data_IF_516137844756
#
_entry.id   IF_516137844756
#
_cell.length_a   1.000
_cell.length_b   1.000
_cell.length_c   1.000
_cell.angle_alpha   90.00
_cell.angle_beta   90.00
_cell.angle_gamma   90.00
#
_symmetry.space_group_name_H-M   'P 1'
#
loop_
_entity.id
_entity.type
_entity.pdbx_description
1 polymer ?
#
# COMPACT_ATOMS: atom_id res chain seq x y z
N UNK A 1 -108.46 45.18 -8.62
CA UNK A 1 -106.74 46.06 -7.74
C UNK A 1 -105.47 46.07 -8.48
N UNK A 2 -104.69 46.95 -8.77
CA UNK A 2 -102.89 47.15 -8.66
C UNK A 2 -102.74 46.27 -7.77
N UNK A 3 -101.69 45.07 -7.48
CA UNK A 3 -100.72 44.87 -6.90
C UNK A 3 -99.64 45.74 -7.34
N UNK A 4 -98.61 45.75 -6.47
CA UNK A 4 -97.28 46.27 -6.17
C UNK A 4 -96.27 44.93 -7.11
N UNK A 5 -95.20 45.78 -7.70
CA UNK A 5 -94.58 44.58 -8.31
C UNK A 5 -93.33 43.94 -7.03
N UNK A 6 -93.42 42.55 -6.72
CA UNK A 6 -92.81 42.17 -5.53
C UNK A 6 -91.13 42.57 -5.87
N UNK A 7 -90.40 42.43 -4.54
CA UNK A 7 -89.03 42.87 -4.71
C UNK A 7 -88.14 41.24 -5.35
N UNK A 8 -87.14 41.56 -6.53
CA UNK A 8 -86.84 40.22 -7.17
C UNK A 8 -87.41 39.86 -7.91
N UNK A 9 -88.51 40.75 -8.50
CA UNK A 9 -89.68 40.23 -9.46
C UNK A 9 -89.49 41.40 -10.67
N UNK A 10 -89.65 41.52 -12.36
CA UNK A 10 -89.65 42.61 -12.89
C UNK A 10 -91.29 42.74 -13.68
N UNK A 11 -92.12 43.51 -13.57
CA UNK A 11 -93.62 43.47 -13.70
C UNK A 11 -93.62 44.41 -15.66
N UNK A 12 -93.69 43.78 -16.72
CA UNK A 12 -94.10 44.42 -17.69
C UNK A 12 -95.72 44.79 -17.61
N UNK A 13 -95.60 46.21 -17.98
CA UNK A 13 -97.22 46.69 -18.37
C UNK A 13 -98.27 45.82 -18.84
N UNK A 14 -99.35 45.91 -18.06
CA UNK A 14 -100.32 44.84 -18.60
C UNK A 14 -100.50 43.82 -17.23
N UNK A 15 -101.33 42.92 -18.19
CA UNK A 15 -102.00 41.61 -16.67
C UNK A 15 -100.99 40.75 -16.79
N UNK A 16 -99.86 41.01 -16.89
CA UNK A 16 -98.57 39.81 -17.00
C UNK A 16 -98.41 39.49 -15.35
N UNK A 17 -98.14 38.04 -15.17
CA UNK A 17 -97.18 37.62 -13.97
C UNK A 17 -95.88 38.45 -13.86
N UNK A 18 -96.02 38.61 -12.47
CA UNK A 18 -94.33 39.26 -12.15
C UNK A 18 -93.43 38.03 -12.58
N UNK A 19 -91.93 38.73 -13.56
CA UNK A 19 -90.98 37.54 -13.45
C UNK A 19 -89.89 38.02 -12.54
N UNK A 20 -89.65 36.58 -12.27
CA UNK A 20 -88.12 36.74 -11.64
C UNK A 20 -87.06 37.31 -12.00
N UNK A 21 -86.16 38.33 -11.52
CA UNK A 21 -85.16 38.79 -11.99
C UNK A 21 -84.29 37.43 -12.15
N UNK A 22 -83.79 37.11 -14.00
CA UNK A 22 -82.39 36.62 -13.98
C UNK A 22 -80.99 36.51 -12.81
N UNK A 23 -79.80 35.36 -12.73
CA UNK A 23 -78.83 35.57 -12.11
C UNK A 23 -77.91 37.19 -13.34
N UNK A 24 -77.06 37.23 -12.21
CA UNK A 24 -76.89 39.01 -12.53
C UNK A 24 -77.46 40.08 -12.41
N UNK A 25 -78.42 39.89 -11.78
CA UNK A 25 -79.73 41.17 -12.06
C UNK A 25 -80.47 41.13 -10.68
N UNK A 26 -81.01 42.43 -10.18
CA UNK A 26 -81.52 42.32 -8.94
C UNK A 26 -82.82 43.17 -8.95
N UNK A 27 -83.95 43.94 -7.72
CA UNK A 27 -84.65 44.39 -7.83
C UNK A 27 -84.81 45.07 -6.29
N UNK A 28 -84.11 45.78 -5.55
CA UNK A 28 -83.71 45.87 -4.24
C UNK A 28 -85.66 46.65 -3.49
N UNK A 29 -86.56 47.40 -4.53
CA UNK A 29 -87.36 48.65 -4.48
C UNK A 29 -88.97 47.51 -5.12
N UNK A 30 -89.67 47.15 -3.82
CA UNK A 30 -91.00 46.88 -4.79
C UNK A 30 -91.72 48.12 -5.59
N UNK A 31 -92.03 47.66 -6.97
CA UNK A 31 -92.81 48.71 -7.61
C UNK A 31 -91.95 49.00 -8.57
N UNK A 32 -90.64 48.46 -9.12
CA UNK A 32 -89.59 48.37 -10.12
C UNK A 32 -90.49 47.95 -11.23
N UNK A 33 -90.40 48.26 -12.65
CA UNK A 33 -90.63 47.76 -13.84
C UNK A 33 -89.69 47.43 -14.24
N UNK A 34 -88.20 46.92 -13.77
CA UNK A 34 -86.98 46.39 -14.22
C UNK A 34 -85.59 46.34 -13.78
N UNK A 35 -85.43 44.40 -14.01
CA UNK A 35 -84.15 44.04 -13.25
C UNK A 35 -82.85 44.90 -13.72
N UNK A 36 -82.26 45.53 -12.59
CA UNK A 36 -81.05 46.24 -12.59
C UNK A 36 -80.13 44.94 -12.55
N UNK A 37 -78.76 45.86 -13.45
CA UNK A 37 -77.60 44.48 -12.98
C UNK A 37 -76.42 44.68 -12.03
N UNK A 38 -76.33 43.69 -11.46
CA UNK A 38 -75.09 44.19 -10.68
C UNK A 38 -74.01 45.02 -11.00
N UNK A 39 -73.66 45.98 -10.32
CA UNK A 39 -72.86 46.73 -10.68
C UNK A 39 -71.33 45.93 -11.07
N UNK A 40 -69.81 46.50 -11.60
CA UNK A 40 -68.89 45.43 -11.65
C UNK A 40 -68.17 45.47 -10.40
N UNK A 41 -67.79 44.56 -9.71
CA UNK A 41 -67.53 44.23 -8.58
C UNK A 41 -68.20 43.31 -8.16
N UNK A 42 -69.71 43.30 -7.98
CA UNK A 42 -70.75 42.53 -7.75
C UNK A 42 -71.46 41.32 -8.34
N UNK A 43 -71.73 40.46 -7.85
CA UNK A 43 -72.47 38.92 -8.61
C UNK A 43 -73.89 38.78 -7.70
N UNK A 44 -74.49 37.82 -8.73
CA UNK A 44 -75.74 37.12 -8.37
C UNK A 44 -76.10 36.28 -8.77
N UNK A 45 -75.94 35.16 -7.94
CA UNK A 45 -76.54 33.65 -8.74
C UNK A 45 -78.14 33.03 -9.08
N UNK A 46 -78.55 33.87 -7.61
CA UNK A 46 -80.30 33.08 -7.44
C UNK A 46 -80.84 34.23 -8.71
N UNK A 47 -81.84 33.50 -8.97
CA UNK A 47 -83.38 33.72 -9.64
C UNK A 47 -83.62 34.75 -8.53
N UNK A 48 -84.27 35.82 -8.84
CA UNK A 48 -85.40 36.50 -7.45
C UNK A 48 -84.44 37.35 -7.42
N UNK A 49 -83.52 37.57 -6.88
CA UNK A 49 -82.86 38.27 -5.73
C UNK A 49 -83.23 39.54 -5.54
N UNK A 50 -83.02 40.37 -4.30
CA UNK A 50 -83.09 41.48 -3.67
C UNK A 50 -81.80 42.21 -3.51
N UNK A 51 -80.56 41.46 -4.04
CA UNK A 51 -79.30 42.16 -3.90
C UNK A 51 -78.23 42.14 -4.39
N UNK A 52 -76.91 42.17 -4.55
CA UNK A 52 -76.17 41.79 -4.96
C UNK A 52 -74.88 40.99 -4.07
N UNK A 53 -73.79 40.15 -4.42
CA UNK A 53 -72.84 39.91 -3.48
C UNK A 53 -71.60 40.53 -4.08
N UNK A 54 -70.84 40.87 -2.49
CA UNK A 54 -69.42 41.29 -3.92
C UNK A 54 -68.53 40.55 -3.65
N UNK A 55 -67.69 40.84 -5.46
CA UNK A 55 -66.55 39.80 -5.34
C UNK A 55 -65.62 39.98 -4.68
N UNK A 56 -65.51 38.29 -4.36
CA UNK A 56 -64.48 37.80 -3.42
C UNK A 56 -62.75 37.87 -3.65
N UNK A 57 -61.76 38.05 -3.07
CA UNK A 57 -60.64 37.98 -3.94
C UNK A 57 -60.46 36.44 -4.56
N UNK A 58 -59.24 36.79 -5.27
CA UNK A 58 -59.05 35.00 -6.16
C UNK A 58 -59.74 35.71 -7.46
N UNK A 59 -61.09 36.04 -7.72
CA UNK A 59 -61.79 36.84 -8.63
C UNK A 59 -62.30 37.60 -8.89
N UNK A 60 -63.00 38.26 -10.31
CA UNK A 60 -63.20 39.37 -10.76
C UNK A 60 -64.77 39.33 -11.12
N UNK A 61 -65.71 40.25 -10.94
CA UNK A 61 -67.17 40.12 -11.12
C UNK A 61 -67.22 41.51 -12.49
N UNK A 62 -67.08 41.12 -13.77
CA UNK A 62 -68.06 42.16 -14.83
C UNK A 62 -69.08 42.54 -14.71
N UNK A 63 -70.18 43.98 -15.03
CA UNK A 63 -71.08 44.15 -14.70
C UNK A 63 -72.24 43.21 -14.94
N UNK A 64 -73.08 43.13 -14.82
CA UNK A 64 -74.22 42.33 -14.80
C UNK A 64 -73.59 40.57 -14.67
N UNK A 65 -72.47 40.23 -13.52
CA UNK A 65 -72.08 39.16 -13.44
C UNK A 65 -73.02 37.98 -12.81
N UNK A 66 -73.34 36.52 -12.90
CA UNK A 66 -74.25 35.87 -12.62
C UNK A 66 -73.37 34.99 -11.57
N UNK A 67 -71.83 34.85 -11.41
CA UNK A 67 -71.22 34.22 -10.89
C UNK A 67 -69.16 35.00 -11.23
N UNK A 68 -68.35 34.45 -10.21
CA UNK A 68 -67.30 35.54 -10.04
C UNK A 68 -67.04 34.53 -10.75
N UNK A 69 -65.98 35.38 -11.80
CA UNK A 69 -64.85 34.72 -12.77
C UNK A 69 -63.51 34.57 -12.07
N UNK A 70 -62.43 33.92 -11.86
CA UNK A 70 -61.63 33.24 -10.88
C UNK A 70 -60.52 34.27 -11.81
N UNK A 71 -59.57 35.16 -11.54
CA UNK A 71 -58.15 35.03 -11.95
C UNK A 71 -57.41 33.99 -12.14
N UNK A 72 -57.20 34.10 -14.12
CA UNK A 72 -56.54 32.67 -14.54
C UNK A 72 -55.08 32.28 -14.12
N UNK A 73 -54.67 31.12 -13.98
CA UNK A 73 -53.57 30.62 -13.90
C UNK A 73 -52.23 31.34 -14.15
N UNK A 74 -51.49 31.80 -13.21
CA UNK A 74 -50.36 32.97 -13.57
C UNK A 74 -50.80 34.38 -13.09
N UNK A 75 -51.93 34.14 -12.27
CA UNK A 75 -52.30 35.77 -11.78
C UNK A 75 -53.05 35.32 -10.38
N UNK A 76 -53.32 35.92 -9.64
CA UNK A 76 -54.00 36.26 -8.88
C UNK A 76 -54.27 37.73 -8.08
N UNK A 77 -55.51 37.76 -7.49
CA UNK A 77 -55.79 38.69 -6.43
C UNK A 77 -56.04 38.96 -5.11
N UNK A 78 -55.75 39.96 -4.15
CA UNK A 78 -56.27 39.64 -2.82
C UNK A 78 -56.92 40.68 -2.45
N UNK A 79 -57.51 41.65 -3.47
CA UNK A 79 -58.52 42.90 -3.50
C UNK A 79 -60.10 41.91 -3.63
N UNK A 80 -61.10 42.62 -2.96
CA UNK A 80 -62.54 42.19 -3.29
C UNK A 80 -62.80 43.45 -4.09
N UNK A 81 -63.96 42.94 -4.72
CA UNK A 81 -64.29 43.95 -5.59
C UNK A 81 -63.76 44.00 -7.23
N UNK A 82 -63.19 43.21 -7.47
CA UNK A 82 -62.63 43.11 -8.56
C UNK A 82 -63.57 43.95 -9.89
N UNK A 83 -63.80 44.37 -10.37
CA UNK A 83 -64.36 44.61 -11.68
C UNK A 83 -64.06 43.90 -13.07
N UNK A 84 -62.57 43.55 -13.27
CA UNK A 84 -61.95 42.94 -14.33
C UNK A 84 -61.00 42.33 -14.53
N UNK A 85 -60.46 41.43 -15.53
CA UNK A 85 -59.34 40.47 -15.38
C UNK A 85 -58.05 40.98 -15.31
N UNK A 86 -58.05 42.48 -15.93
CA UNK A 86 -56.83 43.59 -15.84
C UNK A 86 -56.94 44.08 -14.26
N UNK A 87 -57.62 44.20 -13.43
CA UNK A 87 -57.19 43.91 -11.84
C UNK A 87 -56.51 42.51 -11.35
N UNK A 88 -56.24 41.50 -11.76
CA UNK A 88 -55.45 40.49 -11.56
C UNK A 88 -54.47 40.76 -11.43
N UNK A 89 -53.50 40.70 -10.51
CA UNK A 89 -51.96 40.95 -10.36
C UNK A 89 -51.23 40.07 -11.42
N UNK A 90 -50.13 39.68 -11.88
CA UNK A 90 -49.20 38.40 -12.23
C UNK A 90 -48.71 37.98 -11.30
N UNK A 91 -48.55 36.61 -11.35
CA UNK A 91 -47.26 35.81 -10.36
C UNK A 91 -45.62 36.41 -10.59
N UNK A 92 -46.00 36.59 -9.49
CA UNK A 92 -44.49 37.22 -9.25
C UNK A 92 -43.10 36.03 -9.40
N UNK A 93 -41.64 36.34 -9.71
CA UNK A 93 -40.79 35.20 -10.48
C UNK A 93 -40.63 34.89 -8.87
N UNK A 94 -40.44 33.22 -8.81
CA UNK A 94 -40.31 32.25 -7.92
C UNK A 94 -41.69 31.66 -7.31
N UNK A 95 -42.71 32.18 -7.57
CA UNK A 95 -43.45 31.96 -7.06
C UNK A 95 -45.04 31.37 -8.20
N UNK A 96 -45.56 30.92 -7.77
CA UNK A 96 -47.10 29.75 -8.69
C UNK A 96 -48.22 30.42 -8.31
N UNK A 97 -49.22 30.39 -9.18
CA UNK A 97 -50.55 31.52 -9.18
C UNK A 97 -51.46 30.34 -9.77
N UNK A 98 -52.15 29.26 -9.10
CA UNK A 98 -52.97 28.88 -9.45
C UNK A 98 -54.34 29.11 -9.51
N UNK A 99 -55.58 28.71 -10.60
CA UNK A 99 -56.60 29.60 -11.08
C UNK A 99 -57.32 29.60 -9.49
N UNK A 100 -57.97 31.22 -9.42
CA UNK A 100 -58.69 31.82 -7.61
C UNK A 100 -57.56 32.15 -7.14
N UNK A 101 -56.27 32.21 -7.25
CA UNK A 101 -55.30 32.64 -6.28
C UNK A 101 -55.51 33.62 -5.81
N UNK A 102 -55.27 34.09 -4.47
CA UNK A 102 -55.65 35.02 -3.48
C UNK A 102 -54.38 35.72 -2.85
N UNK A 103 -53.41 34.87 -3.22
CA UNK A 103 -51.53 35.13 -2.63
C UNK A 103 -50.81 34.27 -3.33
N UNK A 104 -49.85 34.53 -4.15
CA UNK A 104 -48.37 33.79 -4.86
C UNK A 104 -48.29 32.70 -3.74
N UNK A 105 -47.58 31.18 -4.32
CA UNK A 105 -47.23 29.94 -3.59
C UNK A 105 -45.76 30.44 -3.97
N UNK A 106 -44.75 30.74 -3.03
CA UNK A 106 -43.10 30.17 -3.49
C UNK A 106 -43.07 28.98 -3.44
N UNK A 107 -42.09 28.60 -4.90
CA UNK A 107 -41.80 27.65 -5.43
C UNK A 107 -41.13 26.87 -4.05
N UNK A 108 -41.22 25.62 -3.80
CA UNK A 108 -40.53 25.31 -2.65
C UNK A 108 -39.07 24.07 -3.33
N UNK A 109 -38.02 24.40 -1.96
CA UNK A 109 -36.91 23.91 -2.65
C UNK A 109 -36.68 22.37 -3.22
N UNK A 110 -35.67 22.73 -4.55
CA UNK A 110 -35.85 21.71 -5.77
C UNK A 110 -36.77 21.82 -6.83
N UNK A 111 -37.48 23.01 -6.44
CA UNK A 111 -38.54 24.22 -7.80
C UNK A 111 -38.20 25.23 -7.80
N UNK A 112 -38.57 25.48 -9.35
CA UNK A 112 -38.38 27.01 -9.51
C UNK A 112 -39.19 27.70 -10.44
N UNK A 113 -39.72 29.47 -10.50
CA UNK A 113 -40.49 29.45 -11.10
C UNK A 113 -39.35 30.92 -12.19
N UNK A 114 -39.66 30.63 -13.41
CA UNK A 114 -38.83 31.67 -14.32
C UNK A 114 -39.78 32.60 -14.95
N UNK A 115 -39.31 33.81 -14.33
CA UNK A 115 -40.54 35.01 -14.66
C UNK A 115 -41.74 35.00 -14.04
N UNK A 116 -42.44 36.17 -14.72
CA UNK A 116 -44.04 36.24 -13.96
C UNK A 116 -44.80 35.28 -14.64
N UNK A 117 -45.84 35.08 -14.39
CA UNK A 117 -46.92 34.75 -14.45
C UNK A 117 -46.96 33.07 -14.48
N UNK A 118 -46.88 32.58 -13.69
CA UNK A 118 -46.18 31.06 -13.55
C UNK A 118 -47.58 30.62 -12.85
N UNK A 119 -48.00 29.36 -13.55
CA UNK A 119 -49.10 28.60 -13.12
C UNK A 119 -48.93 27.83 -12.06
N UNK A 120 -47.70 27.19 -12.05
CA UNK A 120 -47.33 26.22 -11.23
C UNK A 120 -45.48 26.00 -10.81
N UNK A 121 -44.85 25.58 -9.88
CA UNK A 121 -43.34 25.19 -9.75
C UNK A 121 -42.84 24.49 -10.78
N UNK A 122 -41.66 24.59 -11.87
CA UNK A 122 -41.37 23.38 -12.27
C UNK A 122 -39.85 22.85 -11.55
N UNK A 123 -40.19 21.87 -11.73
CA UNK A 123 -38.36 21.05 -10.99
C UNK A 123 -37.39 21.30 -11.62
N UNK A 124 -36.40 21.67 -10.71
CA UNK A 124 -35.10 21.64 -11.23
C UNK A 124 -34.48 19.94 -11.81
N UNK A 125 -34.20 20.52 -13.34
CA UNK A 125 -33.90 18.99 -14.40
C UNK A 125 -32.72 18.62 -13.64
N UNK A 126 -32.15 17.21 -14.01
CA UNK A 126 -31.48 16.31 -13.93
C UNK A 126 -29.93 17.34 -13.92
N UNK A 127 -29.04 17.48 -13.09
CA UNK A 127 -27.63 17.77 -12.85
C UNK A 127 -27.69 19.96 -12.07
N UNK A 128 -28.88 19.77 -12.14
CA UNK A 128 -29.01 21.04 -11.01
C UNK A 128 -29.83 21.06 -9.78
N UNK A 129 -29.79 22.33 -8.91
CA UNK A 129 -30.51 21.69 -7.73
C UNK A 129 -30.85 23.51 -6.99
N UNK A 130 -31.76 23.25 -6.22
CA UNK A 130 -32.39 24.61 -5.71
C UNK A 130 -32.52 24.73 -4.16
N UNK A 131 -31.58 24.59 -2.59
CA UNK A 131 -32.37 24.58 -1.86
C UNK A 131 -32.74 26.18 -1.11
N UNK A 132 -33.26 27.13 -1.97
CA UNK A 132 -34.03 28.36 -1.20
C UNK A 132 -35.37 28.18 -1.77
N UNK A 133 -36.32 28.19 -0.73
CA UNK A 133 -37.35 28.96 -1.13
C UNK A 133 -37.77 30.04 -2.12
N UNK A 134 -38.74 30.20 -2.97
CA UNK A 134 -39.47 31.26 -3.69
C UNK A 134 -37.89 31.28 -4.79
N UNK A 135 -37.47 30.59 -5.55
CA UNK A 135 -36.32 30.64 -6.56
C UNK A 135 -36.98 30.86 -7.72
N UNK A 136 -36.42 32.07 -8.25
CA UNK A 136 -36.61 31.82 -9.80
C UNK A 136 -35.64 31.03 -11.46
N UNK A 137 -34.69 30.15 -10.68
CA UNK A 137 -34.06 29.21 -11.36
C UNK A 137 -33.23 28.49 -10.55
N UNK A 138 -32.81 27.57 -11.19
CA UNK A 138 -31.97 26.41 -10.44
C UNK A 138 -30.10 26.78 -10.38
N UNK A 139 -29.43 26.17 -9.35
CA UNK A 139 -28.19 26.45 -9.47
C UNK A 139 -27.28 25.18 -10.44
N UNK A 140 -26.43 25.14 -11.03
CA UNK A 140 -25.79 23.71 -11.57
C UNK A 140 -25.00 22.85 -10.35
N UNK A 141 -25.01 22.06 -10.36
CA UNK A 141 -24.62 20.94 -9.72
C UNK A 141 -22.85 21.17 -9.71
N UNK A 142 -22.29 20.91 -8.36
CA UNK A 142 -20.67 20.76 -8.97
C UNK A 142 -20.04 19.45 -9.43
N UNK A 143 -18.91 19.96 -9.83
CA UNK A 143 -18.63 18.37 -10.41
C UNK A 143 -18.50 17.64 -9.76
N UNK A 144 -18.37 16.23 -9.58
CA UNK A 144 -18.95 15.21 -8.80
C UNK A 144 -19.67 14.89 -7.70
N UNK A 145 -20.84 16.20 -7.48
CA UNK A 145 -21.53 16.14 -7.10
C UNK A 145 -23.33 15.19 -7.88
N UNK A 146 -23.98 15.21 -7.26
CA UNK A 146 -25.26 14.21 -7.99
C UNK A 146 -26.62 14.84 -7.99
N UNK A 147 -27.39 14.75 -8.83
CA UNK A 147 -28.53 16.00 -8.70
C UNK A 147 -29.65 15.62 -9.41
N UNK A 148 -30.67 14.74 -8.68
CA UNK A 148 -31.40 13.95 -9.35
C UNK A 148 -32.86 15.52 -10.05
N UNK A 149 -33.68 15.37 -10.92
CA UNK A 149 -34.74 15.99 -11.09
C UNK A 149 -35.54 16.52 -9.83
N UNK A 150 -35.70 17.75 -9.52
CA UNK A 150 -36.38 18.23 -8.47
C UNK A 150 -34.80 18.12 -6.98
N UNK A 151 -33.91 17.83 -7.00
CA UNK A 151 -32.80 17.97 -5.98
C UNK A 151 -33.07 19.40 -5.36
N UNK A 152 -33.34 19.25 -3.92
CA UNK A 152 -33.04 20.46 -2.82
C UNK A 152 -32.03 20.51 -2.20
N UNK A 153 -31.13 19.83 -2.44
CA UNK A 153 -29.83 19.99 -2.29
C UNK A 153 -28.49 19.13 -3.04
N UNK A 154 -27.24 19.30 -3.30
CA UNK A 154 -26.72 18.51 -3.80
C UNK A 154 -26.34 17.44 -2.88
N UNK A 155 -26.10 16.10 -3.64
CA UNK A 155 -25.51 14.69 -3.27
C UNK A 155 -24.22 14.80 -3.53
N UNK A 156 -23.14 13.94 -3.01
CA UNK A 156 -22.37 14.05 -3.26
C UNK A 156 -21.83 12.68 -4.31
N UNK A 157 -20.96 12.24 -5.19
CA UNK A 157 -21.21 11.62 -6.63
C UNK A 157 -20.80 10.81 -5.63
N UNK A 158 -21.75 9.52 -6.25
CA UNK A 158 -21.46 7.49 -5.99
C UNK A 158 -20.61 7.16 -6.65
N UNK A 159 -19.47 7.73 -7.43
CA UNK A 159 -17.86 7.05 -7.51
C UNK A 159 -17.24 6.48 -6.86
N UNK A 160 -17.57 5.07 -6.95
CA UNK A 160 -16.64 4.39 -5.94
C UNK A 160 -14.96 4.57 -6.06
N UNK A 161 -14.22 4.10 -4.63
CA UNK A 161 -13.12 4.59 -4.79
C UNK A 161 -12.22 3.34 -6.08
N UNK A 162 -11.00 4.47 -6.58
CA UNK A 162 -10.77 3.92 -8.02
C UNK A 162 -11.52 3.93 -9.15
N UNK A 163 -12.58 5.00 -9.02
CA UNK A 163 -13.34 5.54 -10.19
C UNK A 163 -13.45 7.15 -9.86
N UNK A 164 -13.49 7.83 -10.79
CA UNK A 164 -13.34 9.33 -10.94
C UNK A 164 -15.13 10.11 -11.77
N UNK A 165 -15.52 10.77 -11.53
CA UNK A 165 -16.69 11.89 -12.16
C UNK A 165 -15.65 12.71 -13.18
N UNK A 166 -15.78 12.75 -14.03
CA UNK A 166 -15.47 13.74 -14.81
C UNK A 166 -16.64 14.47 -15.95
N UNK A 167 -17.82 13.83 -15.89
CA UNK A 167 -19.09 14.50 -16.20
C UNK A 167 -20.27 14.29 -15.85
N UNK A 168 -21.27 14.91 -15.58
CA UNK A 168 -22.41 14.41 -15.43
C UNK A 168 -23.54 13.74 -16.52
N UNK A 169 -24.02 12.64 -16.59
CA UNK A 169 -25.05 12.15 -18.09
C UNK A 169 -26.01 13.00 -17.89
N UNK A 170 -26.92 13.04 -19.17
CA UNK A 170 -28.31 14.06 -19.25
C UNK A 170 -29.06 13.52 -17.89
N UNK A 171 -28.77 12.53 -17.20
CA UNK A 171 -29.95 12.61 -16.21
C UNK A 171 -29.64 12.69 -15.08
N UNK A 172 -28.48 13.17 -14.74
CA UNK A 172 -27.54 14.35 -13.79
C UNK A 172 -26.66 12.74 -13.13
N UNK A 173 -26.88 11.50 -13.44
CA UNK A 173 -25.62 10.61 -12.92
C UNK A 173 -24.12 10.93 -13.19
N UNK A 174 -22.94 11.07 -12.31
CA UNK A 174 -22.22 11.23 -12.41
C UNK A 174 -21.18 9.92 -13.34
N UNK A 175 -20.94 10.22 -14.58
CA UNK A 175 -20.59 9.28 -15.08
C UNK A 175 -18.86 8.81 -14.92
N UNK A 176 -18.83 8.15 -14.07
CA UNK A 176 -17.60 7.46 -13.87
C UNK A 176 -16.16 6.42 -14.43
N UNK A 177 -15.45 7.04 -14.51
CA UNK A 177 -14.41 6.67 -15.25
C UNK A 177 -13.64 6.18 -14.55
N UNK A 178 -12.54 4.57 -14.56
CA UNK A 178 -11.80 4.61 -14.05
C UNK A 178 -10.67 5.18 -14.11
N UNK A 179 -9.90 5.13 -13.06
CA UNK A 179 -9.12 5.67 -12.90
C UNK A 179 -7.55 5.75 -13.05
N UNK A 180 -6.63 6.26 -14.56
CA UNK A 180 -6.02 5.75 -15.23
C UNK A 180 -4.09 5.27 -14.53
N UNK A 181 -4.19 4.67 -15.51
CA UNK A 181 -2.05 3.78 -14.46
C UNK A 181 -1.65 4.90 -14.49
N UNK A 182 -1.02 4.80 -13.34
CA UNK A 182 -0.03 5.92 -12.89
C UNK A 182 -0.57 7.21 -11.85
N UNK A 183 -1.76 6.94 -12.08
CA UNK A 183 -2.61 7.58 -11.19
C UNK A 183 -3.76 6.97 -10.17
N UNK A 184 -3.79 8.13 -9.11
CA UNK A 184 -5.21 6.92 -8.11
C UNK A 184 -6.67 8.06 -7.66
N UNK A 185 -7.37 7.65 -7.50
CA UNK A 185 -8.95 8.32 -7.30
C UNK A 185 -9.53 7.66 -6.24
N UNK A 186 -9.59 8.51 -5.13
CA UNK A 186 -10.65 8.64 -3.93
C UNK A 186 -12.01 8.23 -4.04
N UNK A 187 -12.22 8.32 -5.24
CA UNK A 187 -13.55 8.47 -5.64
C UNK A 187 -14.45 9.39 -5.18
N UNK A 188 -15.45 9.59 -6.30
CA UNK A 188 -16.11 11.10 -6.45
C UNK A 188 -15.87 11.96 -7.55
N UNK A 189 -15.47 13.05 -7.29
CA UNK A 189 -15.51 14.18 -7.95
C UNK A 189 -14.00 14.26 -8.10
N UNK A 190 -12.65 13.95 -7.05
CA UNK A 190 -11.50 14.11 -7.21
C UNK A 190 -11.22 13.74 -8.63
N UNK A 191 -10.20 14.56 -9.49
CA UNK A 191 -9.84 14.33 -10.39
C UNK A 191 -8.56 13.46 -10.00
N UNK A 192 -7.72 12.80 -10.88
CA UNK A 192 -7.15 11.54 -10.86
C UNK A 192 -5.81 12.18 -10.11
N UNK A 193 -5.52 11.61 -9.37
CA UNK A 193 -3.80 12.26 -8.65
C UNK A 193 -2.76 11.26 -8.71
N UNK A 194 -1.73 11.79 -9.53
CA UNK A 194 -0.75 11.06 -9.63
C UNK A 194 0.39 10.80 -8.58
N UNK A 195 0.28 9.44 -8.78
CA UNK A 195 1.45 8.57 -7.58
C UNK A 195 3.02 9.52 -7.76
N UNK A 196 2.94 9.81 -6.37
CA UNK A 196 4.54 10.16 -5.73
C UNK A 196 5.46 9.02 -6.10
N UNK A 197 6.37 9.71 -6.22
CA UNK A 197 7.83 8.67 -6.25
C UNK A 197 7.81 8.19 -5.01
N UNK A 198 8.38 6.71 -5.34
CA UNK A 198 8.47 5.29 -4.81
C UNK A 198 6.91 4.87 -4.78
N UNK A 199 5.95 5.16 -5.44
CA UNK A 199 4.36 4.40 -5.21
C UNK A 199 4.00 4.55 -7.05
N UNK A 200 3.29 3.45 -7.18
CA UNK A 200 2.65 3.36 -8.16
C UNK A 200 1.21 2.82 -8.52
N UNK A 201 0.83 2.87 -9.91
CA UNK A 201 -0.28 2.58 -10.01
C UNK A 201 -0.54 1.25 -11.35
N UNK A 202 -0.16 0.49 -11.33
CA UNK A 202 0.17 -0.64 -12.18
C UNK A 202 -1.40 -1.19 -13.30
N UNK A 203 -2.81 -0.71 -12.45
CA UNK A 203 -3.22 -0.98 -13.41
C UNK A 203 -4.37 -0.32 -13.46
N UNK A 204 -5.00 0.30 -14.00
CA UNK A 204 -6.33 1.51 -14.29
C UNK A 204 -7.17 1.04 -12.81
N UNK A 205 -8.01 1.66 -12.16
CA UNK A 205 -8.82 1.97 -11.43
C UNK A 205 -8.53 1.53 -9.90
N UNK A 206 -6.88 2.27 -9.53
CA UNK A 206 -6.78 2.54 -7.94
C UNK A 206 -6.78 3.51 -7.58
N UNK A 207 -7.70 2.98 -6.06
CA UNK A 207 -7.95 3.78 -5.11
C UNK A 207 -6.77 4.52 -4.54
N UNK A 208 -5.83 3.88 -4.41
CA UNK A 208 -4.63 4.42 -3.81
C UNK A 208 -3.30 4.09 -4.33
N UNK A 209 -2.16 4.83 -4.48
CA UNK A 209 -1.24 3.64 -5.34
C UNK A 209 -0.60 2.85 -4.28
N UNK A 210 -0.12 2.09 -4.67
CA UNK A 210 0.80 0.84 -4.39
C UNK A 210 2.12 1.59 -4.08
N UNK A 211 3.13 0.90 -2.91
CA UNK A 211 4.07 1.28 -2.65
C UNK A 211 5.05 0.24 -2.90
N UNK A 212 6.11 0.81 -3.82
CA UNK A 212 7.28 0.18 -4.81
C UNK A 212 7.96 -1.08 -3.18
N UNK A 213 8.43 -1.86 -3.57
CA UNK A 213 8.89 -3.08 -2.51
C UNK A 213 10.50 -2.46 -2.73
N UNK A 214 10.83 -2.59 -1.29
CA UNK A 214 12.51 -2.85 -0.94
C UNK A 214 12.96 -3.09 -2.32
N UNK A 215 14.60 -2.58 -2.75
CA UNK A 215 15.32 -2.49 -4.01
C UNK A 215 15.06 -2.00 -5.25
N UNK A 216 13.37 -1.56 -4.98
CA UNK A 216 12.65 -0.62 -6.37
C UNK A 216 12.33 0.62 -6.08
N UNK A 217 12.26 1.24 -7.04
CA UNK A 217 11.95 2.83 -7.14
C UNK A 217 11.03 3.00 -8.12
N UNK A 218 9.99 3.96 -7.76
CA UNK A 218 9.79 4.94 -8.99
C UNK A 218 9.36 6.26 -8.89
N UNK A 219 9.67 6.71 -10.29
CA UNK A 219 9.12 8.21 -10.64
C UNK A 219 8.08 8.71 -10.25
N UNK A 220 7.55 9.50 -10.12
CA UNK A 220 6.26 10.48 -10.16
C UNK A 220 5.54 9.97 -11.01
N UNK A 221 4.11 9.38 -11.61
CA UNK A 221 3.27 9.14 -12.10
C UNK A 221 3.70 7.93 -13.08
N UNK A 222 4.85 7.21 -12.31
CA UNK A 222 4.96 5.41 -13.01
C UNK A 222 4.03 4.27 -12.55
N UNK A 223 3.53 3.67 -13.86
CA UNK A 223 3.11 2.44 -13.75
C UNK A 223 3.71 1.14 -13.17
N UNK A 224 4.93 1.70 -13.10
CA UNK A 224 5.80 0.02 -12.45
C UNK A 224 7.38 0.42 -11.72
N UNK A 225 7.33 -0.10 -10.97
CA UNK A 225 8.47 0.12 -9.85
C UNK A 225 9.58 -0.43 -10.58
N UNK A 226 10.80 0.18 -10.74
CA UNK A 226 12.13 -0.33 -11.45
C UNK A 226 13.70 -0.17 -10.18
N UNK A 227 13.71 -1.36 -10.45
CA UNK A 227 14.99 -2.02 -9.52
C UNK A 227 16.41 -1.32 -9.54
N UNK A 228 17.09 -0.37 -8.28
CA UNK A 228 17.90 0.02 -8.25
C UNK A 228 19.44 -0.29 -8.41
N UNK A 229 19.95 0.17 -9.42
CA UNK A 229 21.22 0.45 -10.31
C UNK A 229 22.55 -0.05 -9.43
N UNK A 230 23.24 -1.45 -9.51
CA UNK A 230 24.36 -1.69 -8.61
C UNK A 230 25.21 -0.60 -8.12
N UNK A 231 25.69 -0.67 -7.39
CA UNK A 231 25.92 0.23 -6.55
C UNK A 231 25.08 1.64 -5.53
N UNK A 232 23.67 1.48 -6.07
CA UNK A 232 22.89 2.05 -5.01
C UNK A 232 21.80 0.56 -4.01
N UNK A 233 20.76 1.08 -3.40
CA UNK A 233 19.95 0.60 -2.85
C UNK A 233 18.53 1.10 -1.99
N UNK A 234 17.69 0.11 -1.66
CA UNK A 234 16.39 1.37 -0.85
C UNK A 234 16.12 0.32 0.09
N UNK A 235 16.16 0.40 1.53
CA UNK A 235 16.13 -0.48 2.36
C UNK A 235 14.57 -0.48 2.83
N UNK A 236 13.62 0.38 2.61
CA UNK A 236 12.61 0.61 2.67
C UNK A 236 11.64 0.69 1.77
N UNK A 237 10.58 0.35 2.09
CA UNK A 237 8.74 0.63 1.26
C UNK A 237 8.89 1.86 0.65
N UNK A 238 8.40 2.10 -0.46
CA UNK A 238 8.23 3.56 -0.70
C UNK A 238 9.13 4.75 -1.07
N UNK A 239 10.60 4.05 -1.18
CA UNK A 239 11.34 5.39 -1.13
C UNK A 239 11.32 5.62 -2.88
N UNK A 240 11.07 6.76 -3.31
CA UNK A 240 11.27 7.68 -4.13
C UNK A 240 12.72 7.58 -4.97
N UNK A 241 13.07 7.48 -4.68
CA UNK A 241 14.48 7.75 -5.04
C UNK A 241 15.87 6.47 -3.95
N UNK A 242 16.84 6.06 -5.28
CA UNK A 242 18.14 4.84 -4.70
C UNK A 242 19.28 5.62 -4.54
N UNK A 243 19.38 5.50 -2.82
CA UNK A 243 20.12 5.72 -2.04
C UNK A 243 21.71 4.82 -2.37
N UNK A 244 22.59 5.91 -2.80
CA UNK A 244 24.10 5.14 -2.88
C UNK A 244 24.75 4.67 -1.96
N UNK A 245 25.74 3.88 -2.11
CA UNK A 245 26.15 2.33 -1.37
C UNK A 245 27.42 4.18 -0.69
N UNK A 246 27.92 4.03 0.96
CA UNK A 246 28.51 4.42 1.74
C UNK A 246 29.61 3.90 1.16
N UNK A 247 30.93 4.55 0.57
CA UNK A 247 32.50 3.89 0.74
C UNK A 247 33.33 3.34 1.52
N UNK A 248 33.62 2.26 1.41
CA UNK A 248 33.87 1.55 0.11
C UNK A 248 33.03 0.50 -0.36
N UNK A 249 31.92 0.62 -0.03
CA UNK A 249 30.90 -0.85 -0.29
C UNK A 249 29.73 -0.49 -1.53
N UNK A 250 29.49 -1.60 -2.44
CA UNK A 250 28.54 -1.27 -3.48
C UNK A 250 27.61 -2.35 -3.19
N UNK A 251 26.14 -2.26 -3.78
CA UNK A 251 25.21 -3.23 -4.07
C UNK A 251 25.29 -4.18 -5.26
N UNK A 252 24.20 -4.98 -5.63
CA UNK A 252 23.82 -5.35 -6.91
C UNK A 252 22.23 -4.32 -7.39
N UNK A 253 22.02 -5.05 -8.78
CA UNK A 253 20.85 -4.16 -8.83
C UNK A 253 19.71 -4.98 -8.01
N UNK A 254 18.97 -4.41 -7.24
CA UNK A 254 17.33 -4.71 -6.45
C UNK A 254 18.09 -5.06 -5.57
N UNK A 255 19.28 -5.13 -5.00
CA UNK A 255 19.59 -5.14 -3.38
C UNK A 255 18.82 -4.17 -2.26
N UNK A 256 18.78 -4.54 -1.42
CA UNK A 256 18.16 -3.52 -0.18
C UNK A 256 18.69 -3.17 0.47
N UNK A 257 20.57 -3.93 1.03
CA UNK A 257 21.54 -3.05 1.34
C UNK A 257 22.87 -3.12 0.58
N UNK A 258 23.70 -2.59 1.16
CA UNK A 258 24.87 -2.90 0.57
C UNK A 258 26.12 -3.73 1.53
N UNK A 259 26.07 -4.66 0.86
CA UNK A 259 26.94 -5.74 1.61
C UNK A 259 27.95 -6.58 1.27
N UNK A 260 28.81 -5.83 0.25
CA UNK A 260 30.10 -6.35 -0.64
C UNK A 260 30.64 -4.98 -1.05
N UNK A 261 32.35 -5.12 -1.26
CA UNK A 261 33.20 -4.44 -1.07
C UNK A 261 33.97 -4.01 -2.50
N UNK A 262 32.92 -2.45 -2.94
CA UNK A 262 33.67 -2.09 -4.47
C UNK A 262 34.80 -2.39 -5.03
N UNK A 263 34.56 -2.29 -6.16
CA UNK A 263 36.15 -2.67 -7.21
C UNK A 263 37.09 -2.01 -6.22
N UNK A 264 38.51 -2.67 -6.30
CA UNK A 264 39.88 -2.02 -5.44
C UNK A 264 39.65 -2.60 -4.53
N UNK A 265 38.63 -3.00 -3.37
CA UNK A 265 38.56 -3.39 -1.93
C UNK A 265 38.03 -5.09 -2.12
N UNK A 266 38.38 -5.64 -0.47
CA UNK A 266 38.17 -6.50 -0.91
C UNK A 266 37.73 -7.70 0.62
N UNK A 267 36.66 -8.18 0.93
CA UNK A 267 35.93 -8.55 2.19
C UNK A 267 36.96 -9.15 2.85
N UNK A 268 37.58 -8.62 3.85
CA UNK A 268 38.81 -9.77 4.88
C UNK A 268 37.68 -10.98 5.37
N UNK A 269 36.67 -10.57 6.02
CA UNK A 269 35.66 -12.21 6.88
C UNK A 269 34.44 -12.23 5.81
N UNK A 270 34.36 -13.59 4.96
CA UNK A 270 33.50 -13.03 4.44
C UNK A 270 32.12 -14.10 5.05
N UNK A 271 32.35 -14.33 6.41
CA UNK A 271 31.55 -14.97 7.55
C UNK A 271 30.69 -13.67 8.31
N UNK A 272 31.21 -12.36 7.95
CA UNK A 272 31.05 -11.44 8.47
C UNK A 272 29.28 -10.88 8.08
N UNK A 273 28.07 -10.37 9.62
CA UNK A 273 27.15 -10.42 8.92
C UNK A 273 26.93 -8.81 8.00
N UNK A 274 25.86 -9.02 6.96
CA UNK A 274 25.78 -7.83 6.45
C UNK A 274 25.50 -6.65 6.91
N UNK A 275 24.91 -6.80 8.19
CA UNK A 275 24.57 -5.80 8.76
C UNK A 275 26.20 -4.71 9.51
N UNK A 276 27.05 -5.62 9.87
CA UNK A 276 27.98 -4.77 10.41
C UNK A 276 29.06 -4.75 9.28
N UNK A 277 28.84 -5.03 8.59
CA UNK A 277 29.64 -4.53 6.72
C UNK A 277 29.05 -3.62 6.60
N UNK A 278 28.08 -3.27 6.51
CA UNK A 278 26.94 -2.05 6.50
C UNK A 278 27.95 -0.63 7.06
N UNK A 279 27.49 -1.30 8.92
CA UNK A 279 27.80 -0.19 9.14
C UNK A 279 29.10 0.17 9.81
N UNK A 280 30.11 -0.34 9.67
CA UNK A 280 31.42 -0.86 9.33
C UNK A 280 32.50 -0.70 8.92
N UNK A 281 31.82 -0.08 7.66
CA UNK A 281 32.73 -0.54 5.99
C UNK A 281 34.02 -0.54 6.10
N UNK A 282 34.94 0.05 6.46
CA UNK A 282 36.13 0.07 6.67
C UNK A 282 36.68 -0.85 7.35
N UNK A 283 36.32 -1.50 8.52
CA UNK A 283 37.04 -2.40 9.26
C UNK A 283 37.03 -3.90 8.52
N UNK A 284 35.65 -4.22 7.71
CA UNK A 284 35.60 -5.20 6.43
C UNK A 284 36.40 -5.20 5.40
N UNK A 285 35.74 -4.51 4.47
CA UNK A 285 36.50 -3.64 3.60
C UNK A 285 37.59 -3.28 3.41
N UNK A 286 38.66 -4.04 3.16
CA UNK A 286 40.29 -3.07 2.93
C UNK A 286 40.48 -2.88 1.41
N UNK A 287 41.47 -2.03 1.21
CA UNK A 287 42.36 -1.95 0.01
C UNK A 287 42.51 -3.00 -0.74
N UNK A 288 42.86 -3.51 -1.59
CA UNK A 288 43.40 -3.89 -2.67
C UNK A 288 44.54 -4.29 -2.11
N UNK A 289 45.22 -5.62 -1.85
CA UNK A 289 46.59 -5.42 -1.08
C UNK A 289 47.61 -5.82 -2.77
N UNK A 290 48.68 -5.20 -2.15
CA UNK A 290 50.11 -4.99 -3.65
C UNK A 290 49.90 -6.14 -4.42
N UNK A 291 50.11 -6.24 -5.54
CA UNK A 291 50.38 -7.47 -6.27
C UNK A 291 49.02 -8.53 -6.20
N UNK A 292 48.07 -7.80 -5.94
CA UNK A 292 46.75 -8.96 -6.38
C UNK A 292 45.48 -8.15 -7.51
N UNK A 293 44.64 -8.97 -7.58
CA UNK A 293 43.62 -8.25 -8.56
C UNK A 293 42.39 -8.33 -8.03
N UNK A 294 41.83 -7.00 -7.58
CA UNK A 294 40.23 -6.63 -7.30
C UNK A 294 39.62 -6.10 -8.22
N UNK A 295 39.45 -5.96 -9.29
CA UNK A 295 39.07 -5.97 -10.73
C UNK A 295 37.46 -6.10 -10.22
N UNK A 296 36.65 -6.95 -9.74
CA UNK A 296 35.56 -7.18 -9.38
C UNK A 296 34.86 -6.80 -8.34
N UNK A 297 33.33 -6.23 -8.28
CA UNK A 297 32.94 -5.71 -7.23
C UNK A 297 32.44 -6.86 -6.56
N UNK A 298 32.72 -7.53 -5.23
CA UNK A 298 32.18 -8.42 -4.47
C UNK A 298 33.66 -9.55 -4.51
N UNK A 299 34.55 -8.86 -4.23
CA UNK A 299 36.31 -9.66 -3.94
C UNK A 299 36.13 -10.03 -2.51
N UNK A 300 35.95 -11.57 -2.66
CA UNK A 300 36.47 -11.79 -0.51
C UNK A 300 38.11 -12.28 -0.97
N UNK A 301 38.44 -12.54 0.58
CA UNK A 301 39.61 -13.23 0.18
C UNK A 301 40.19 -14.23 -0.22
N UNK A 302 38.49 -15.24 -0.04
CA UNK A 302 39.10 -16.81 -0.83
C UNK A 302 38.92 -16.52 -2.82
N UNK A 303 38.28 -14.88 -3.31
CA UNK A 303 37.92 -15.36 -4.63
C UNK A 303 39.03 -14.16 -5.31
N UNK A 304 39.91 -14.03 -3.98
CA UNK A 304 41.33 -12.88 -4.57
C UNK A 304 42.06 -13.53 -5.32
N UNK A 305 41.90 -12.68 -6.69
CA UNK A 305 42.77 -12.86 -7.90
C UNK A 305 44.47 -12.72 -7.70
N UNK A 306 44.79 -13.76 -8.25
CA UNK A 306 46.51 -13.17 -8.11
C UNK A 306 46.95 -13.33 -9.65
N UNK A 307 47.33 -12.74 -9.94
CA UNK A 307 48.32 -12.36 -11.30
C UNK A 307 49.64 -13.69 -11.29
N UNK A 308 50.18 -13.87 -12.37
CA UNK A 308 50.88 -14.98 -13.31
C UNK A 308 51.87 -15.03 -12.59
N UNK A 309 52.57 -13.90 -12.28
CA UNK A 309 54.01 -13.72 -11.55
C UNK A 309 54.04 -13.82 -9.99
N UNK A 310 53.36 -14.12 -9.10
CA UNK A 310 52.76 -14.08 -7.66
C UNK A 310 52.55 -15.24 -7.68
N UNK A 311 52.18 -15.86 -5.55
CA UNK A 311 51.60 -16.87 -5.11
C UNK A 311 51.51 -16.49 -3.75
N UNK A 312 50.47 -17.07 -3.24
CA UNK A 312 49.68 -16.60 -2.04
C UNK A 312 49.32 -17.93 -0.93
N UNK A 313 50.22 -16.97 0.12
CA UNK A 313 50.21 -18.48 1.26
C UNK A 313 49.22 -19.12 1.47
N UNK A 314 47.71 -18.49 1.54
CA UNK A 314 46.44 -19.55 1.73
C UNK A 314 45.46 -18.84 0.99
N UNK A 315 43.95 -19.16 1.14
CA UNK A 315 42.78 -18.53 0.55
C UNK A 315 42.67 -17.86 1.44
N UNK A 316 42.79 -17.53 3.03
CA UNK A 316 42.59 -16.72 4.09
C UNK A 316 43.74 -16.27 4.83
N UNK A 317 44.78 -15.46 3.79
CA UNK A 317 45.61 -14.65 3.98
C UNK A 317 45.90 -13.84 2.76
N UNK A 318 46.37 -12.25 3.19
CA UNK A 318 46.50 -11.72 2.31
C UNK A 318 48.55 -11.36 2.07
N UNK A 319 48.95 -13.05 2.58
CA UNK A 319 50.68 -12.56 2.36
C UNK A 319 50.63 -13.01 1.20
N UNK A 320 51.40 -12.37 0.16
CA UNK A 320 51.53 -12.61 -1.44
C UNK A 320 53.01 -12.48 -1.37
N UNK A 321 53.46 -13.34 -2.52
CA UNK A 321 54.78 -13.47 -2.64
C UNK A 321 54.93 -13.30 -4.38
N UNK A 322 56.58 -12.67 -4.56
CA UNK A 322 57.02 -13.11 -5.77
C UNK A 322 57.42 -14.69 -6.54
N UNK A 323 57.30 -14.97 -7.81
CA UNK A 323 57.73 -15.92 -7.54
C UNK A 323 59.14 -16.05 -8.78
N UNK A 324 60.04 -16.52 -7.96
CA UNK A 324 61.93 -16.74 -8.12
C UNK A 324 62.06 -17.34 -9.65
N UNK A 325 60.92 -17.82 -10.17
CA UNK A 325 60.72 -18.27 -11.96
C UNK A 325 59.51 -17.75 -12.55
N UNK A 326 59.09 -17.19 -13.35
CA UNK A 326 57.62 -16.55 -14.15
C UNK A 326 56.83 -17.77 -14.49
N UNK A 327 57.97 -19.27 -14.76
CA UNK A 327 57.33 -20.15 -15.49
C UNK A 327 56.62 -21.19 -14.15
N UNK A 328 56.86 -20.82 -13.07
CA UNK A 328 56.76 -22.06 -11.85
C UNK A 328 55.55 -21.81 -11.21
N UNK A 329 54.77 -20.31 -11.24
CA UNK A 329 53.73 -20.12 -11.06
C UNK A 329 52.29 -19.53 -12.60
N UNK A 330 51.12 -20.61 -12.30
CA UNK A 330 50.43 -19.96 -13.21
C UNK A 330 49.35 -18.85 -12.64
N UNK A 331 49.56 -18.08 -11.21
CA UNK A 331 48.32 -17.37 -10.80
C UNK A 331 47.14 -18.20 -10.43
N UNK A 332 46.45 -17.54 -9.79
CA UNK A 332 44.79 -17.99 -9.84
C UNK A 332 43.73 -16.93 -10.74
N UNK A 333 44.60 -16.24 -11.98
CA UNK A 333 43.15 -16.34 -12.85
C UNK A 333 42.36 -16.63 -13.38
N UNK A 334 41.32 -16.53 -13.22
CA UNK A 334 40.16 -16.82 -14.07
C UNK A 334 39.66 -17.58 -14.37
N UNK A 335 38.40 -18.08 -13.29
CA UNK A 335 37.52 -18.92 -13.51
C UNK A 335 37.17 -20.16 -14.84
N UNK A 336 38.46 -21.31 -14.58
CA UNK A 336 38.67 -22.20 -14.81
C UNK A 336 38.70 -23.54 -13.70
N UNK A 337 38.05 -24.29 -13.79
CA UNK A 337 37.87 -25.62 -12.52
C UNK A 337 38.93 -26.08 -12.23
N UNK A 338 40.07 -26.08 -13.31
CA UNK A 338 41.36 -26.54 -13.44
C UNK A 338 42.21 -25.91 -12.07
N UNK A 339 41.93 -24.26 -11.68
CA UNK A 339 43.06 -23.40 -10.85
C UNK A 339 42.78 -23.93 -9.09
N UNK A 340 41.15 -24.28 -9.47
CA UNK A 340 40.12 -24.69 -8.18
C UNK A 340 40.86 -25.83 -7.46
N UNK A 341 41.39 -26.70 -8.33
CA UNK A 341 41.38 -28.28 -8.06
C UNK A 341 43.24 -28.24 -7.34
N UNK A 342 43.74 -27.46 -7.37
CA UNK A 342 44.97 -27.11 -6.86
C UNK A 342 44.75 -26.70 -5.44
N UNK A 343 44.01 -25.83 -5.22
CA UNK A 343 43.46 -25.34 -3.96
C UNK A 343 42.28 -25.99 -3.09
N UNK A 344 40.97 -26.92 -3.67
CA UNK A 344 40.14 -27.06 -3.22
C UNK A 344 40.30 -28.41 -3.28
N UNK A 345 41.28 -28.76 -2.79
CA UNK A 345 41.15 -30.70 -2.02
C UNK A 345 40.84 -30.89 -0.78
N UNK A 346 39.86 -30.37 -0.62
CA UNK A 346 38.80 -31.29 0.54
C UNK A 346 39.92 -32.31 1.36
N UNK A 347 40.43 -31.83 2.55
CA UNK A 347 40.68 -32.91 3.71
C UNK A 347 42.37 -33.27 3.55
N UNK A 348 43.12 -33.56 2.01
CA UNK A 348 43.52 -35.22 1.73
C UNK A 348 44.78 -34.30 1.83
N UNK A 349 46.14 -34.49 2.09
CA UNK A 349 47.87 -33.84 1.65
C UNK A 349 47.19 -34.39 0.08
N UNK A 350 47.47 -33.50 -0.83
CA UNK A 350 48.23 -33.40 -1.54
C UNK A 350 49.34 -33.95 -1.76
N UNK A 351 50.01 -34.35 -2.65
CA UNK A 351 51.22 -35.26 -2.68
C UNK A 351 52.14 -34.41 -2.60
N UNK A 352 52.98 -34.31 -0.73
CA UNK A 352 53.88 -33.26 -0.63
C UNK A 352 53.15 -32.18 0.70
N UNK A 353 52.15 -32.28 1.26
CA UNK A 353 51.41 -31.55 2.11
C UNK A 353 51.22 -32.05 3.08
N UNK A 354 52.04 -32.24 4.60
CA UNK A 354 52.00 -32.54 5.76
C UNK A 354 50.11 -32.00 6.39
N UNK A 355 49.87 -32.72 7.50
CA UNK A 355 48.06 -32.40 7.87
C UNK A 355 48.49 -31.33 8.62
N UNK A 356 47.48 -29.94 8.11
CA UNK A 356 47.50 -28.79 8.09
C UNK A 356 48.01 -27.52 7.66
N UNK A 357 49.03 -28.10 6.23
CA UNK A 357 49.58 -26.91 5.42
C UNK A 357 48.64 -26.74 4.34
N UNK A 358 48.27 -25.62 3.50
CA UNK A 358 47.56 -25.98 2.14
C UNK A 358 48.09 -24.79 1.48
N UNK A 359 48.34 -24.89 0.20
CA UNK A 359 48.78 -23.67 -0.82
C UNK A 359 50.43 -24.39 -1.82
N UNK A 360 50.28 -23.44 -2.24
CA UNK A 360 51.51 -23.48 -3.48
C UNK A 360 53.21 -23.79 -2.42
N UNK A 361 53.18 -23.25 -1.30
CA UNK A 361 54.52 -23.55 -0.30
C UNK A 361 54.60 -25.06 -0.02
N UNK A 362 53.38 -26.04 -0.30
CA UNK A 362 53.81 -27.17 -0.78
C UNK A 362 54.06 -27.97 -1.53
N UNK A 363 54.41 -27.16 -2.73
CA UNK A 363 54.64 -27.37 -4.66
C UNK A 363 56.22 -26.96 -4.69
N UNK A 364 56.66 -26.01 -3.55
CA UNK A 364 58.07 -25.57 -3.02
C UNK A 364 59.32 -26.90 -2.83
N UNK A 365 58.93 -27.82 -2.10
CA UNK A 365 59.60 -28.91 -1.39
C UNK A 365 59.07 -30.06 -2.40
N UNK A 366 59.87 -30.59 -3.26
CA UNK A 366 60.17 -31.28 -4.07
C UNK A 366 60.18 -32.91 -3.26
N UNK A 367 60.41 -32.81 -2.38
CA UNK A 367 60.41 -33.90 -0.74
C UNK A 367 59.56 -34.18 -0.36
N UNK A 368 58.90 -35.47 0.03
CA UNK A 368 57.88 -35.88 0.73
C UNK A 368 58.36 -35.90 2.40
N UNK A 369 59.36 -35.19 3.08
CA UNK A 369 60.10 -35.12 3.82
C UNK A 369 60.54 -34.08 4.06
N UNK A 370 60.25 -32.81 3.25
CA UNK A 370 60.23 -31.33 3.75
C UNK A 370 59.33 -30.69 3.89
N UNK A 371 59.41 -29.55 5.05
CA UNK A 371 58.25 -28.75 4.83
C UNK A 371 58.85 -26.91 4.71
N UNK A 372 57.82 -25.99 4.51
CA UNK A 372 58.58 -24.81 4.25
C UNK A 372 58.56 -24.19 4.80
N UNK A 373 60.17 -23.69 6.28
CA UNK A 373 60.39 -23.02 7.57
C UNK A 373 60.26 -21.44 7.18
N UNK A 374 59.49 -20.25 7.28
CA UNK A 374 60.00 -19.07 7.53
C UNK A 374 60.95 -18.59 8.18
N UNK A 375 61.52 -19.15 9.32
CA UNK A 375 62.17 -18.84 9.72
C UNK A 375 64.07 -19.04 8.44
N UNK A 376 63.91 -20.26 8.19
CA UNK A 376 64.79 -20.18 7.17
C UNK A 376 64.96 -19.85 5.91
N UNK A 377 63.90 -19.26 5.21
CA UNK A 377 63.47 -18.63 3.93
C UNK A 377 63.68 -20.11 2.57
N UNK A 378 63.42 -21.26 3.26
CA UNK A 378 63.72 -22.44 2.57
C UNK A 378 62.73 -23.84 3.07
N UNK A 379 62.93 -24.89 2.20
CA UNK A 379 62.75 -26.68 2.57
C UNK A 379 63.79 -26.79 3.42
N UNK A 380 62.83 -27.45 4.79
CA UNK A 380 63.72 -27.78 6.13
C UNK A 380 62.76 -29.10 5.96
N UNK A 381 64.31 -30.47 6.89
CA UNK A 381 63.85 -31.41 6.42
C UNK A 381 63.00 -31.42 7.42
N UNK A 382 61.78 -32.00 7.97
CA UNK A 382 61.02 -32.52 8.92
C UNK A 382 61.88 -33.78 9.80
N UNK A 383 61.66 -33.05 11.27
CA UNK A 383 62.13 -33.80 12.73
C UNK A 383 62.32 -35.38 12.46
N UNK A 384 62.93 -35.87 11.77
CA UNK A 384 62.94 -37.79 11.32
C UNK A 384 63.69 -38.15 12.92
N UNK A 385 63.82 -37.73 13.63
CA UNK A 385 64.60 -38.34 14.76
C UNK A 385 63.87 -37.81 16.35
N UNK A 386 62.67 -38.84 16.56
CA UNK A 386 62.10 -38.84 17.53
C UNK A 386 61.46 -40.16 18.48
N UNK A 387 60.79 -40.49 17.01
CA UNK A 387 59.78 -41.57 16.95
C UNK A 387 60.02 -43.32 17.43
N UNK A 388 61.51 -43.59 17.00
CA UNK A 388 62.21 -44.68 17.45
C UNK A 388 62.93 -44.97 17.91
N UNK A 389 63.51 -44.15 19.14
CA UNK A 389 64.68 -44.07 19.98
C UNK A 389 63.93 -43.82 21.17
N UNK A 390 62.44 -43.72 21.41
CA UNK A 390 61.64 -43.54 22.95
C UNK A 390 61.11 -44.66 22.84
N UNK A 391 60.64 -45.50 21.75
CA UNK A 391 60.16 -47.16 21.75
C UNK A 391 60.95 -48.05 22.38
N UNK A 392 61.98 -47.83 21.77
CA UNK A 392 62.96 -48.98 22.02
C UNK A 392 63.67 -48.68 23.55
N UNK A 393 63.95 -47.13 24.03
CA UNK A 393 63.97 -47.17 25.76
C UNK A 393 62.82 -47.52 26.40
N UNK A 394 61.65 -47.38 25.77
CA UNK A 394 60.43 -47.62 27.28
C UNK A 394 60.39 -49.46 27.07
N UNK A 395 60.66 -49.89 25.73
CA UNK A 395 60.73 -51.57 25.68
C UNK A 395 61.53 -52.22 26.50
N UNK A 396 62.90 -51.51 26.51
CA UNK A 396 64.18 -52.15 27.30
C UNK A 396 63.88 -51.76 29.00
N UNK A 397 63.26 -50.54 28.77
CA UNK A 397 62.71 -50.45 30.65
C UNK A 397 61.75 -51.48 31.31
N UNK A 398 60.70 -51.36 30.07
CA UNK A 398 59.71 -52.25 30.64
C UNK A 398 60.12 -53.61 30.86
N UNK A 399 61.14 -54.26 29.54
CA UNK A 399 61.56 -55.59 30.12
C UNK A 399 62.39 -55.92 31.44
N UNK A 400 63.15 -54.31 31.90
CA UNK A 400 64.03 -54.85 32.80
C UNK A 400 63.36 -54.82 33.86
N UNK A 401 62.46 -53.78 34.34
CA UNK A 401 61.35 -54.12 35.30
C UNK A 401 60.71 -55.13 35.19
N UNK A 402 60.07 -55.88 34.21
CA UNK A 402 59.53 -57.22 34.14
C UNK A 402 60.70 -58.34 34.16
N UNK A 403 61.63 -58.34 34.40
CA UNK A 403 62.81 -59.48 34.55
C UNK A 403 62.81 -58.98 36.25
N UNK A 404 62.85 -57.77 37.32
CA UNK A 404 63.03 -57.78 38.11
C UNK A 404 61.94 -58.10 38.76
N UNK A 405 60.67 -57.69 38.77
CA UNK A 405 59.45 -58.08 38.88
C UNK A 405 59.32 -59.51 39.03
N UNK A 406 59.69 -60.22 38.04
CA UNK A 406 59.91 -61.77 37.56
C UNK A 406 60.58 -62.53 38.48
N UNK A 407 61.84 -61.90 39.18
CA UNK A 407 62.95 -62.60 40.53
C UNK A 407 62.41 -61.98 41.91
N UNK A 408 61.18 -60.80 41.63
CA UNK A 408 61.02 -60.14 43.17
C UNK A 408 60.03 -61.33 43.61
N UNK A 409 59.12 -61.44 42.34
CA UNK A 409 57.83 -62.61 42.56
C UNK A 409 57.93 -63.97 42.45
N UNK A 410 59.00 -64.64 41.61
CA UNK A 410 60.12 -66.04 41.91
C UNK A 410 60.42 -66.07 43.27
N UNK A 411 60.83 -65.38 43.93
CA UNK A 411 61.31 -65.52 45.79
C UNK A 411 59.92 -64.92 47.21
N UNK A 412 58.62 -65.38 46.38
CA UNK A 412 58.05 -65.00 47.48
C UNK A 412 57.05 -66.28 47.56
N UNK A 413 57.14 -67.21 48.45
CA UNK A 413 56.55 -68.29 48.53
C UNK A 413 55.00 -67.96 49.09
N UNK A 414 54.61 -66.78 48.60
CA UNK A 414 52.89 -66.26 49.17
C UNK A 414 51.97 -66.34 48.30
N UNK A 415 52.02 -66.61 47.20
CA UNK A 415 51.51 -66.50 45.64
C UNK A 415 50.18 -67.37 45.66
N UNK A 416 50.25 -68.45 46.20
CA UNK A 416 49.04 -69.47 46.94
C UNK A 416 47.53 -69.38 47.60
N UNK A 417 48.04 -67.69 48.15
CA UNK A 417 47.02 -67.62 49.08
C UNK A 417 46.21 -66.37 48.34
N UNK A 418 47.43 -65.23 47.06
CA UNK A 418 46.93 -64.72 46.94
C UNK A 418 45.63 -65.35 45.49
N UNK A 419 45.63 -66.14 45.09
CA UNK A 419 44.45 -66.62 43.84
C UNK A 419 43.52 -67.13 44.61
N UNK A 420 43.00 -67.50 45.73
CA UNK A 420 41.95 -67.89 46.05
C UNK A 420 41.32 -66.57 46.86
N UNK A 421 41.89 -65.60 46.67
CA UNK A 421 41.07 -64.41 47.36
C UNK A 421 40.52 -63.42 45.60
N UNK A 422 41.24 -64.06 44.29
CA UNK A 422 40.53 -63.28 43.01
C UNK A 422 39.51 -63.70 42.78
N UNK A 423 38.86 -64.85 42.73
CA UNK A 423 37.71 -65.04 42.15
C UNK A 423 36.63 -65.28 42.85
N UNK A 424 36.93 -64.29 44.15
CA UNK A 424 35.82 -64.10 45.24
C UNK A 424 35.44 -62.52 44.47
N UNK A 425 36.10 -61.61 44.28
CA UNK A 425 36.22 -60.35 43.19
C UNK A 425 35.33 -60.34 42.03
N UNK A 426 35.50 -61.05 40.79
CA UNK A 426 35.05 -60.57 39.80
C UNK A 426 33.53 -61.54 39.76
N UNK A 427 32.87 -61.58 40.97
CA UNK A 427 31.55 -61.71 41.66
C UNK A 427 30.87 -60.42 42.14
N UNK A 428 31.80 -59.46 42.06
CA UNK A 428 30.95 -58.45 42.91
C UNK A 428 31.46 -56.72 42.18
N UNK A 429 31.94 -57.06 41.05
CA UNK A 429 31.81 -55.73 40.08
C UNK A 429 31.37 -55.63 38.58
N UNK A 430 30.10 -55.01 38.75
CA UNK A 430 29.04 -55.25 37.23
C UNK A 430 30.06 -54.37 36.40
N UNK A 431 31.16 -54.66 35.87
CA UNK A 431 31.52 -53.46 35.15
C UNK A 431 31.23 -53.52 33.75
N UNK A 432 29.63 -54.02 33.26
CA UNK A 432 28.72 -53.67 31.87
C UNK A 432 28.09 -52.45 32.19
N UNK A 433 27.39 -52.10 33.36
CA UNK A 433 26.44 -51.03 33.39
C UNK A 433 27.53 -49.86 33.40
N UNK A 434 28.46 -50.02 34.12
CA UNK A 434 29.13 -48.72 34.26
C UNK A 434 30.25 -47.97 33.04
N UNK A 435 30.74 -49.07 32.18
CA UNK A 435 31.04 -48.98 30.52
C UNK A 435 30.26 -47.98 29.53
N UNK A 436 28.69 -48.38 29.71
CA UNK A 436 27.40 -48.03 29.03
C UNK A 436 27.27 -46.71 29.02
N UNK A 437 27.48 -46.03 30.73
CA UNK A 437 27.12 -45.13 30.92
C UNK A 437 28.09 -43.85 30.80
N UNK A 438 29.65 -43.97 30.55
CA UNK A 438 30.83 -43.50 29.74
C UNK A 438 30.87 -43.15 28.14
N UNK A 439 29.93 -44.36 27.67
CA UNK A 439 30.35 -44.51 26.09
C UNK A 439 28.89 -43.46 25.67
N UNK A 440 27.75 -43.38 26.42
CA UNK A 440 26.46 -42.76 26.17
C UNK A 440 26.95 -41.51 26.64
N UNK A 441 27.88 -41.15 27.28
CA UNK A 441 27.73 -39.21 28.02
C UNK A 441 28.52 -38.85 27.00
N UNK A 442 29.86 -39.91 26.08
CA UNK A 442 30.82 -39.43 25.25
C UNK A 442 29.93 -39.12 23.82
N UNK A 443 28.68 -40.05 23.39
CA UNK A 443 28.05 -39.73 22.51
C UNK A 443 27.18 -38.31 22.43
N UNK A 444 26.86 -37.88 24.14
CA UNK A 444 26.40 -36.72 23.77
C UNK A 444 26.84 -35.66 23.62
N UNK A 445 28.59 -35.83 24.53
CA UNK A 445 29.02 -34.58 24.00
C UNK A 445 29.54 -34.37 22.72
N UNK A 446 29.76 -35.00 22.20
CA UNK A 446 30.43 -35.58 20.68
C UNK A 446 29.07 -34.60 19.78
N UNK A 447 27.87 -34.57 20.02
CA UNK A 447 27.03 -34.34 19.31
C UNK A 447 26.01 -32.76 19.87
N UNK A 448 26.33 -32.53 20.63
CA UNK A 448 26.47 -30.97 20.92
C UNK A 448 27.15 -30.04 20.65
N UNK A 449 28.24 -30.07 20.02
CA UNK A 449 29.33 -29.11 19.00
C UNK A 449 28.39 -28.58 18.26
N UNK A 450 27.85 -29.14 17.22
CA UNK A 450 26.45 -28.75 16.29
C UNK A 450 25.57 -28.38 16.56
N UNK A 451 25.01 -27.88 17.23
CA UNK A 451 23.39 -27.75 17.71
C UNK A 451 23.62 -26.58 18.92
N UNK A 452 24.82 -26.28 19.48
CA UNK A 452 24.91 -24.91 20.00
C UNK A 452 26.32 -24.36 20.06
N UNK A 453 26.01 -23.53 19.06
CA UNK A 453 27.64 -22.66 19.15
C UNK A 453 28.31 -22.15 19.88
N UNK A 454 28.81 -22.22 21.08
CA UNK A 454 29.14 -21.82 22.60
C UNK A 454 30.76 -22.30 21.99
N UNK A 455 31.54 -20.98 21.48
CA UNK A 455 33.07 -20.58 22.38
C UNK A 455 33.42 -20.92 23.67
N UNK A 456 33.62 -21.71 24.10
CA UNK A 456 34.44 -21.46 25.51
C UNK A 456 35.82 -20.61 25.33
N UNK A 457 36.18 -19.40 25.93
CA UNK A 457 37.21 -19.15 25.95
C UNK A 457 38.59 -19.46 27.15
N UNK A 458 39.43 -20.21 26.07
CA UNK A 458 40.81 -20.27 26.76
C UNK A 458 41.80 -19.23 25.81
#
# INVERSE_FOLDING_TARGET
>A
DCFDCPAGSSCGGGAAPPAECSPGSVTATPGLFKCERCSAGSYQNDTGATGCHDCKQGSYCPEGASAPRPCEAGSYSDKTNLDSAGGCEGCPEGHACTTGSVAPMACRAGTFAAGSRNAECEPCKAGSYQSATGAAGCVACALGSFCPVGASLELPAACEPGTYANATDDGGLPDCFDCPAGSSCGGGAAPPAECSPGFVAATPGLAKCERCEPGTTSGAGSASCSECAAGTYTANTGQGECTRCPHPLSSGSGDITCSFCKEGFYLQDASALPDDIFRFPTDYCKPCPPNANCATSNTTLETLGIPREYWRASLLTTEIHECDASDHCSGSGGSTETSRRRLAASGGAGPGCDLGHTGPLCEWCVSDEQYFSRAERGCADCPTAGRFGILAGVVVALAVTGLLLYRALARAEAWDRFRARLDIVESQVGFQPKFKIVVSFYQVVATLGPVYGVRLHE
#
